data_IF_772132321708
#
_entry.id   IF_772132321708
#
_cell.length_a   1.000
_cell.length_b   1.000
_cell.length_c   1.000
_cell.angle_alpha   90.00
_cell.angle_beta   90.00
_cell.angle_gamma   90.00
#
_symmetry.space_group_name_H-M   'P 1'
#
loop_
_entity.id
_entity.type
_entity.pdbx_description
1 polymer ?
#
# COMPACT_ATOMS: atom_id res chain seq x y z
N UNK A 1 -11.87 0.20 -14.44
CA UNK A 1 -12.43 -0.98 -14.74
C UNK A 1 -12.66 -1.02 -16.30
N UNK A 2 -12.98 -1.78 -16.87
CA UNK A 2 -12.79 -1.84 -18.59
C UNK A 2 -13.64 -1.40 -19.23
N UNK A 3 -14.19 -1.17 -20.04
CA UNK A 3 -15.76 -1.11 -21.02
C UNK A 3 -16.56 -2.23 -20.59
N UNK A 4 -16.09 -3.66 -20.32
CA UNK A 4 -17.00 -4.68 -20.27
C UNK A 4 -17.08 -4.88 -18.55
N UNK A 5 -16.82 -3.69 -17.79
CA UNK A 5 -17.31 -4.20 -16.40
C UNK A 5 -16.27 -4.86 -15.93
N UNK A 6 -14.75 -5.58 -16.04
CA UNK A 6 -13.79 -6.03 -15.75
C UNK A 6 -12.95 -5.35 -15.05
N UNK A 7 -11.91 -5.68 -13.76
CA UNK A 7 -11.38 -5.04 -13.53
C UNK A 7 -9.78 -4.60 -14.36
N UNK A 8 -9.68 -3.02 -14.59
CA UNK A 8 -8.29 -2.79 -14.73
C UNK A 8 -7.18 -3.79 -14.09
N UNK A 9 -6.41 -4.12 -14.88
CA UNK A 9 -5.08 -4.91 -14.66
C UNK A 9 -3.89 -3.22 -14.54
N UNK A 10 -3.04 -3.71 -13.51
CA UNK A 10 -1.89 -2.86 -13.29
C UNK A 10 -0.75 -3.78 -13.10
N UNK A 11 0.52 -2.85 -12.81
CA UNK A 11 1.76 -3.30 -12.69
C UNK A 11 2.48 -2.56 -11.95
N UNK A 12 4.01 -3.45 -11.29
CA UNK A 12 4.46 -2.92 -10.40
C UNK A 12 5.61 -1.54 -10.65
N UNK A 13 5.65 -1.52 -12.18
CA UNK A 13 6.00 -0.57 -12.65
C UNK A 13 5.30 0.91 -13.44
N UNK A 14 4.46 0.26 -13.32
CA UNK A 14 3.62 1.35 -13.72
C UNK A 14 2.53 1.71 -13.45
N UNK A 15 2.11 2.40 -12.28
CA UNK A 15 0.09 3.12 -12.11
C UNK A 15 -0.71 3.40 -13.30
N UNK A 16 -0.97 2.53 -14.19
CA UNK A 16 -1.96 2.89 -14.85
C UNK A 16 -3.36 3.17 -14.91
N UNK A 17 -3.41 3.18 -13.36
CA UNK A 17 -4.62 3.37 -13.09
C UNK A 17 -5.58 4.58 -13.49
N UNK A 18 -6.79 4.68 -13.51
CA UNK A 18 -7.18 6.05 -13.68
C UNK A 18 -7.13 6.87 -12.35
N UNK A 19 -7.85 8.41 -12.52
CA UNK A 19 -7.95 9.50 -11.19
C UNK A 19 -8.55 8.79 -10.23
N UNK A 20 -8.33 8.37 -9.09
CA UNK A 20 -9.13 8.30 -7.60
C UNK A 20 -9.11 6.54 -7.41
N UNK A 21 -8.30 5.81 -8.78
CA UNK A 21 -7.73 4.31 -8.34
C UNK A 21 -6.48 4.33 -8.26
N UNK A 22 -6.16 3.31 -7.09
CA UNK A 22 -4.31 3.02 -6.95
C UNK A 22 -4.05 1.39 -7.58
N UNK A 23 -3.30 1.14 -7.37
CA UNK A 23 -2.86 -0.28 -8.53
C UNK A 23 -2.23 -1.43 -7.06
N UNK A 24 -3.71 -2.33 -6.65
CA UNK A 24 -3.51 -3.32 -5.95
C UNK A 24 -2.47 -4.74 -6.66
N UNK A 25 -1.50 -4.86 -5.89
CA UNK A 25 -0.59 -5.50 -5.93
C UNK A 25 -1.13 -7.22 -5.29
N UNK A 26 -2.02 -8.23 -6.23
CA UNK A 26 -2.57 -9.57 -5.89
C UNK A 26 -0.98 -10.74 -5.74
N UNK A 27 -1.58 -11.97 -5.45
CA UNK A 27 -0.90 -13.23 -5.96
C UNK A 27 -0.62 -13.83 -7.29
N UNK A 28 -1.45 -12.82 -7.76
CA UNK A 28 -1.03 -12.84 -9.57
C UNK A 28 -2.15 -11.85 -10.63
N UNK A 29 -1.10 -11.94 -11.66
CA UNK A 29 -1.44 -11.12 -12.60
C UNK A 29 -3.22 -10.40 -12.81
N UNK A 30 -3.79 -11.53 -12.35
CA UNK A 30 -5.44 -11.24 -12.59
C UNK A 30 -6.07 -10.38 -11.03
N UNK A 31 -5.11 -10.82 -10.20
CA UNK A 31 -5.55 -9.89 -8.89
C UNK A 31 -4.58 -9.15 -8.87
N UNK A 32 -3.95 -8.28 -9.93
CA UNK A 32 -3.03 -7.14 -9.49
C UNK A 32 -4.11 -6.20 -10.45
N UNK A 33 -4.87 -5.01 -10.07
CA UNK A 33 -6.20 -4.73 -10.41
C UNK A 33 -6.09 -3.07 -10.12
N UNK A 34 -6.68 -2.16 -10.51
CA UNK A 34 -7.27 -0.70 -10.03
C UNK A 34 -8.20 -0.91 -8.83
N UNK A 35 -8.27 -0.54 -7.99
CA UNK A 35 -9.31 -0.65 -7.29
C UNK A 35 -9.48 1.33 -6.45
N UNK A 36 -11.15 1.24 -6.42
CA UNK A 36 -11.18 2.40 -6.52
C UNK A 36 -10.76 2.80 -4.95
N UNK A 37 -11.35 4.65 -4.57
CA UNK A 37 -10.71 5.25 -2.93
C UNK A 37 -9.36 4.77 -2.73
N UNK A 38 -8.52 6.10 -3.90
CA UNK A 38 -7.27 6.38 -4.15
C UNK A 38 -7.15 7.40 -2.48
N UNK A 39 -6.14 6.70 -1.69
CA UNK A 39 -5.49 7.83 -0.09
C UNK A 39 -4.67 8.06 -0.67
N UNK A 40 -3.76 9.58 -0.16
CA UNK A 40 -2.80 9.93 -0.68
C UNK A 40 -1.64 10.45 0.75
N UNK A 41 -0.44 10.25 0.87
CA UNK A 41 0.56 10.78 2.09
C UNK A 41 0.28 9.51 3.36
N UNK A 42 -0.07 10.65 4.64
CA UNK A 42 -0.22 9.96 5.74
C UNK A 42 -1.88 8.84 6.05
N UNK A 43 -2.29 9.49 5.26
CA UNK A 43 -3.43 8.86 5.04
C UNK A 43 -3.59 7.27 4.67
N UNK A 44 -1.95 7.26 3.71
CA UNK A 44 -2.07 5.54 3.79
C UNK A 44 -2.03 4.51 4.92
N UNK A 45 -0.87 5.64 5.83
CA UNK A 45 -0.50 5.12 6.64
C UNK A 45 -1.34 5.35 8.38
N UNK A 46 -2.66 5.73 7.93
CA UNK A 46 -3.57 5.57 8.91
C UNK A 46 -4.57 4.37 9.00
N UNK A 47 -4.58 3.79 7.76
CA UNK A 47 -5.66 2.87 7.48
C UNK A 47 -5.08 1.29 8.11
N UNK A 48 -6.12 0.71 8.60
CA UNK A 48 -5.92 -0.54 9.56
C UNK A 48 -4.94 -1.82 8.83
N UNK A 49 -4.83 -2.27 9.76
CA UNK A 49 -3.96 -3.77 8.93
C UNK A 49 -5.59 -4.35 7.82
N UNK A 50 -4.80 -4.91 7.06
CA UNK A 50 -5.77 -5.60 6.15
C UNK A 50 -5.12 -7.04 5.71
N UNK A 51 -5.41 -7.82 5.85
CA UNK A 51 -5.44 -9.68 5.60
C UNK A 51 -5.70 -9.81 4.14
N UNK A 52 -6.90 -9.06 3.82
CA UNK A 52 -7.56 -9.04 2.68
C UNK A 52 -8.49 -10.57 2.49
N UNK A 53 -8.53 -11.52 1.59
CA UNK A 53 -9.27 -12.69 1.32
C UNK A 53 -8.31 -13.12 0.51
N UNK A 54 -8.42 -14.79 0.32
CA UNK A 54 -7.87 -15.45 -0.74
C UNK A 54 -7.09 -16.43 0.43
N UNK A 55 -6.36 -17.59 -0.57
CA UNK A 55 -5.52 -18.84 0.00
C UNK A 55 -4.02 -18.11 0.03
N UNK A 56 -3.74 -16.85 -0.65
CA UNK A 56 -2.23 -16.86 -0.20
C UNK A 56 -1.63 -16.14 0.72
N UNK A 57 0.11 -16.54 0.72
CA UNK A 57 0.52 -16.20 2.22
C UNK A 57 1.62 -15.37 1.75
N UNK A 58 0.98 -14.19 1.21
CA UNK A 58 2.18 -12.99 0.45
C UNK A 58 2.94 -12.27 1.18
N UNK A 59 4.29 -12.29 1.95
CA UNK A 59 5.00 -11.42 3.07
C UNK A 59 4.92 -10.29 2.26
N UNK A 60 4.20 -8.95 3.16
CA UNK A 60 3.64 -7.67 2.78
C UNK A 60 4.24 -7.07 4.38
N UNK A 61 4.22 -5.79 4.03
CA UNK A 61 4.73 -4.54 4.71
C UNK A 61 3.45 -4.06 4.83
N UNK A 62 3.03 -3.79 6.11
CA UNK A 62 1.92 -2.42 6.79
C UNK A 62 2.58 -1.57 7.49
N UNK A 63 1.79 -0.48 7.75
CA UNK A 63 2.54 0.56 8.64
C UNK A 63 2.01 0.51 10.07
N UNK A 64 2.05 -0.02 11.55
CA UNK A 64 1.40 0.31 12.21
C UNK A 64 1.96 1.23 12.95
N UNK A 65 0.58 2.00 13.35
CA UNK A 65 0.59 3.57 13.38
C UNK A 65 0.77 3.35 15.29
N UNK A 66 0.13 2.18 15.81
CA UNK A 66 0.51 2.00 17.14
C UNK A 66 1.85 1.86 17.34
N UNK A 67 3.16 1.14 17.32
CA UNK A 67 4.08 1.10 17.17
C UNK A 67 5.38 2.38 16.37
N UNK A 68 4.50 2.64 15.03
CA UNK A 68 5.26 3.99 14.14
C UNK A 68 6.19 3.47 13.87
N UNK A 69 6.27 1.54 13.32
CA UNK A 69 6.89 1.15 12.67
C UNK A 69 6.31 0.42 11.51
N UNK A 70 7.28 0.02 10.18
CA UNK A 70 6.53 -1.03 9.56
C UNK A 70 6.79 -2.45 9.60
N UNK A 71 6.00 -3.09 9.99
CA UNK A 71 5.57 -4.69 10.30
C UNK A 71 5.65 -5.43 9.10
N UNK A 72 6.15 -6.73 8.96
CA UNK A 72 5.99 -7.81 8.19
C UNK A 72 4.26 -8.71 8.71
N UNK A 73 3.53 -8.83 7.70
CA UNK A 73 2.23 -9.43 7.73
C UNK A 73 2.00 -10.32 6.36
N UNK A 74 1.30 -11.53 6.48
CA UNK A 74 0.58 -12.21 5.24
C UNK A 74 -0.61 -12.11 4.83
N UNK A 75 0.08 -11.45 3.61
CA UNK A 75 -1.59 -10.99 2.43
C UNK A 75 -1.82 -12.24 1.88
N UNK A 76 -3.18 -12.27 2.25
CA UNK A 76 -3.97 -13.16 1.49
C UNK A 76 -4.46 -13.28 -0.21
N UNK A 77 -3.98 -12.18 -0.97
CA UNK A 77 -3.43 -11.99 -1.94
C UNK A 77 -4.99 -10.83 -2.82
N UNK A 78 -6.31 -10.52 -2.42
CA UNK A 78 -7.43 -9.73 -2.58
C UNK A 78 -7.99 -9.39 -1.26
N UNK A 79 -8.33 -7.96 -2.19
CA UNK A 79 -9.09 -7.03 -0.90
C UNK A 79 -7.90 -5.89 -0.37
N UNK A 80 -8.42 -5.75 0.92
CA UNK A 80 -7.20 -4.91 1.14
C UNK A 80 -7.34 -3.61 1.01
N UNK A 81 -6.23 -2.69 1.53
CA UNK A 81 -6.17 -1.14 1.22
C UNK A 81 -4.48 -0.85 0.86
N UNK A 82 -4.13 0.49 0.64
CA UNK A 82 -3.29 1.14 0.66
C UNK A 82 -1.59 0.67 1.22
N UNK A 83 -2.16 0.29 3.07
CA UNK A 83 -0.92 0.15 3.61
C UNK A 83 -0.75 -2.00 3.78
N UNK A 84 -0.30 -1.77 2.65
CA UNK A 84 0.20 -2.48 2.47
C UNK A 84 1.29 -2.75 1.07
N UNK A 85 2.63 -3.03 1.51
CA UNK A 85 3.74 -2.83 0.69
C UNK A 85 4.51 -4.07 0.35
N UNK A 86 5.17 -3.84 -0.80
CA UNK A 86 5.64 -5.55 -1.15
C UNK A 86 7.02 -5.11 -0.36
N UNK A 87 7.75 -3.83 0.18
CA UNK A 87 9.04 -3.96 0.38
C UNK A 87 9.11 -3.11 1.96
N UNK A 88 10.11 -3.55 2.97
CA UNK A 88 9.95 -2.61 4.25
C UNK A 88 10.44 -1.34 3.41
N UNK A 89 11.42 -0.62 2.78
CA UNK A 89 11.48 0.30 2.28
C UNK A 89 10.70 1.66 1.49
N UNK A 90 9.23 0.38 0.74
CA UNK A 90 8.54 1.43 0.17
C UNK A 90 7.59 1.56 1.50
N UNK A 91 7.62 0.67 2.30
CA UNK A 91 6.70 1.12 4.06
C UNK A 91 7.25 2.31 4.15
N UNK A 92 8.55 2.19 4.66
CA UNK A 92 9.25 3.14 5.51
C UNK A 92 9.59 4.46 4.88
N UNK A 93 9.47 4.88 3.80
CA UNK A 93 9.38 5.83 2.57
C UNK A 93 8.00 6.38 2.47
N UNK A 94 7.21 6.06 2.23
CA UNK A 94 5.92 6.01 2.32
C UNK A 94 5.16 6.84 3.75
N UNK A 95 5.56 6.07 4.56
CA UNK A 95 5.28 6.19 6.48
C UNK A 95 6.66 6.39 7.21
N UNK A 96 6.81 7.33 7.07
CA UNK A 96 8.23 7.60 8.16
C UNK A 96 8.04 7.91 9.56
N UNK A 97 8.28 6.72 10.14
CA UNK A 97 8.39 7.00 11.54
C UNK A 97 8.97 7.73 12.50
N UNK A 98 8.94 7.85 13.69
CA UNK A 98 9.27 9.30 14.54
C UNK A 98 10.66 9.67 14.40
N UNK A 99 11.91 8.81 14.38
CA UNK A 99 13.22 9.16 14.35
C UNK A 99 13.47 9.65 12.83
N UNK A 100 12.82 9.40 11.84
CA UNK A 100 12.90 9.83 10.24
C UNK A 100 11.69 11.72 10.43
N UNK A 101 10.53 12.04 11.15
CA UNK A 101 9.97 12.42 10.89
C UNK A 101 10.98 13.94 12.01
N UNK A 102 11.51 13.65 12.93
CA UNK A 102 11.94 14.25 13.96
C UNK A 102 13.54 15.18 12.98
N UNK A 103 14.25 14.28 12.49
CA UNK A 103 14.95 14.27 11.14
C UNK A 103 14.58 15.41 10.23
N UNK A 104 13.77 15.05 9.55
CA UNK A 104 13.10 15.57 8.60
C UNK A 104 12.57 17.67 8.96
N UNK A 105 12.39 17.28 10.48
CA UNK A 105 11.99 18.56 11.11
C UNK A 105 13.41 19.61 11.33
N UNK A 106 14.41 18.88 11.64
CA UNK A 106 15.91 19.28 12.17
C UNK A 106 16.44 19.80 10.55
N UNK A 107 15.99 19.31 9.34
CA UNK A 107 16.39 19.57 7.99
C UNK A 107 15.62 20.82 7.21
N UNK A 108 14.64 21.01 7.82
CA UNK A 108 13.74 22.08 7.64
C UNK A 108 13.94 23.78 8.39
N UNK A 109 14.64 23.63 9.51
CA UNK A 109 14.48 24.47 10.42
C UNK A 109 15.94 25.10 9.95
N UNK A 110 16.49 26.44 9.52
CA UNK A 110 17.69 26.96 8.95
C UNK A 110 18.68 27.50 10.23
#
# INVERSE_FOLDING_TARGET
MTADNRPQTCSVGSNTCAAGYWCHFGASLETTVCCPGRVQGQAICQQQLALGSGNAALPRWYYDAQSMRCVQFFYRGRLGNQNNFLTREECEQTCPGLSQLLIKTHSLNP
#
